data_IF_662552803283
#
_entry.id   IF_662552803283
#
_cell.length_a   1.000
_cell.length_b   1.000
_cell.length_c   1.000
_cell.angle_alpha   90.00
_cell.angle_beta   90.00
_cell.angle_gamma   90.00
#
_symmetry.space_group_name_H-M   'P 1'
#
loop_
_entity.id
_entity.type
_entity.pdbx_description
1 polymer ?
#
# COMPACT_ATOMS: atom_id res chain seq x y z
N UNK A 1 -67.00 -29.59 -10.52
CA UNK A 1 -65.15 -29.80 -9.77
C UNK A 1 -64.13 -29.19 -10.89
N UNK A 2 -64.22 -28.00 -9.89
CA UNK A 2 -63.18 -26.82 -10.12
C UNK A 2 -61.52 -26.98 -9.46
N UNK A 3 -60.61 -27.90 -10.25
CA UNK A 3 -59.58 -27.46 -9.50
C UNK A 3 -58.37 -26.54 -9.64
N UNK A 4 -58.23 -26.45 -8.48
CA UNK A 4 -57.59 -24.79 -7.88
C UNK A 4 -55.97 -25.89 -8.40
N UNK A 5 -54.74 -24.92 -9.16
CA UNK A 5 -53.46 -25.24 -9.35
C UNK A 5 -53.05 -24.19 -8.62
N UNK A 6 -52.60 -24.71 -7.69
CA UNK A 6 -51.62 -23.41 -6.44
C UNK A 6 -50.31 -24.04 -6.88
N UNK A 7 -49.46 -23.04 -8.03
CA UNK A 7 -48.31 -22.79 -8.36
C UNK A 7 -47.45 -21.88 -7.66
N UNK A 8 -46.98 -23.06 -6.44
CA UNK A 8 -45.56 -22.82 -5.64
C UNK A 8 -44.62 -22.09 -6.52
N UNK A 9 -43.87 -20.91 -6.17
CA UNK A 9 -42.88 -20.12 -6.55
C UNK A 9 -42.11 -20.65 -5.95
N UNK A 10 -41.18 -21.40 -5.54
CA UNK A 10 -39.72 -21.45 -4.92
C UNK A 10 -38.44 -20.25 -5.86
N UNK A 11 -38.78 -19.29 -4.90
CA UNK A 11 -37.16 -18.48 -4.60
C UNK A 11 -36.39 -19.39 -4.36
N UNK A 12 -35.32 -19.64 -5.34
CA UNK A 12 -34.11 -20.36 -5.27
C UNK A 12 -33.28 -18.88 -5.48
N UNK A 13 -32.70 -18.73 -3.69
CA UNK A 13 -31.89 -18.06 -3.15
C UNK A 13 -30.66 -18.98 -3.70
N UNK A 14 -29.56 -18.16 -4.16
CA UNK A 14 -28.56 -18.74 -5.09
C UNK A 14 -27.50 -18.51 -3.65
N UNK A 15 -26.97 -19.55 -2.75
CA UNK A 15 -25.84 -19.42 -2.06
C UNK A 15 -24.67 -19.70 -3.07
N UNK A 16 -24.12 -18.62 -3.04
CA UNK A 16 -22.93 -18.43 -3.88
C UNK A 16 -21.56 -18.71 -3.04
N UNK A 17 -21.20 -19.46 -1.98
CA UNK A 17 -20.41 -19.01 -0.97
C UNK A 17 -19.73 -19.89 -1.54
N UNK A 18 -18.79 -20.52 -2.70
CA UNK A 18 -17.58 -21.30 -2.64
C UNK A 18 -15.91 -20.36 -3.04
N UNK A 19 -15.59 -20.20 -2.24
CA UNK A 19 -14.05 -19.95 -2.40
C UNK A 19 -13.48 -21.03 -2.72
N UNK A 20 -13.36 -21.21 -4.54
CA UNK A 20 -12.59 -22.34 -4.42
C UNK A 20 -10.91 -21.98 -4.53
N UNK A 21 -10.60 -22.13 -3.58
CA UNK A 21 -8.56 -21.96 -3.49
C UNK A 21 -8.31 -23.33 -4.62
N UNK A 22 -7.99 -23.01 -5.93
CA UNK A 22 -6.76 -23.25 -6.60
C UNK A 22 -7.21 -23.22 -7.96
N UNK A 23 -5.74 -22.29 -8.10
CA UNK A 23 -5.52 -21.67 -9.65
C UNK A 23 -4.74 -20.28 -9.59
N UNK A 24 -3.33 -20.46 -10.15
CA UNK A 24 -2.88 -18.98 -10.17
C UNK A 24 -3.51 -17.85 -10.75
N UNK A 25 -3.78 -16.84 -9.74
CA UNK A 25 -4.28 -15.07 -10.26
C UNK A 25 -4.52 -14.66 -9.13
N UNK A 26 -4.05 -13.59 -8.98
CA UNK A 26 -4.61 -12.39 -8.40
C UNK A 26 -5.97 -12.23 -8.22
N UNK A 27 -6.80 -12.43 -6.98
CA UNK A 27 -8.27 -12.62 -7.28
C UNK A 27 -8.85 -11.34 -6.84
N UNK A 28 -9.44 -10.62 -8.32
CA UNK A 28 -10.35 -9.75 -7.99
C UNK A 28 -11.62 -9.74 -6.85
N UNK A 29 -11.38 -9.64 -5.92
CA UNK A 29 -13.48 -9.25 -5.44
C UNK A 29 -13.77 -8.28 -4.94
N UNK A 30 -14.57 -7.84 -5.34
CA UNK A 30 -15.57 -7.09 -4.34
C UNK A 30 -15.87 -7.26 -3.49
N UNK A 31 -16.36 -6.06 -2.53
CA UNK A 31 -15.37 -6.10 -1.27
C UNK A 31 -17.79 -5.50 -0.71
N UNK A 32 -17.87 -6.17 0.35
CA UNK A 32 -19.25 -6.16 0.47
C UNK A 32 -19.84 -4.34 0.69
N UNK A 33 -19.28 -3.76 0.07
CA UNK A 33 -19.99 -2.46 -0.48
C UNK A 33 -19.32 -1.91 -1.84
N UNK A 34 -20.14 -1.22 -2.43
CA UNK A 34 -19.86 -0.68 -3.88
C UNK A 34 -18.63 -0.01 -3.76
N UNK A 35 -18.21 0.53 -3.37
CA UNK A 35 -16.81 1.31 -3.66
C UNK A 35 -15.26 0.88 -2.83
N UNK A 36 -15.50 -0.26 -2.93
CA UNK A 36 -14.50 -1.14 -2.16
C UNK A 36 -14.24 -2.04 -2.78
N UNK A 37 -12.87 -2.48 -3.55
CA UNK A 37 -12.00 -3.58 -4.53
C UNK A 37 -10.97 -3.86 -3.63
N UNK A 38 -10.52 -4.84 -3.70
CA UNK A 38 -9.31 -5.72 -3.48
C UNK A 38 -8.85 -7.06 -4.48
N UNK A 39 -7.39 -7.12 -4.20
CA UNK A 39 -7.07 -8.55 -4.73
C UNK A 39 -5.95 -8.54 -3.28
N UNK A 40 -5.87 -10.32 -3.70
CA UNK A 40 -5.09 -11.11 -3.25
C UNK A 40 -3.79 -11.53 -4.32
N UNK A 41 -3.08 -11.47 -3.77
CA UNK A 41 -1.32 -11.71 -4.28
C UNK A 41 -0.63 -13.05 -3.13
N UNK A 42 -0.60 -14.01 -3.86
CA UNK A 42 0.42 -15.22 -3.00
C UNK A 42 2.02 -14.49 -3.09
N UNK A 43 2.80 -14.98 -1.89
CA UNK A 43 3.76 -14.68 -1.79
C UNK A 43 4.56 -15.59 -3.40
N UNK A 44 5.26 -15.50 -3.99
CA UNK A 44 6.09 -16.04 -5.21
C UNK A 44 7.58 -16.25 -4.77
N UNK A 45 7.69 -17.55 -4.81
CA UNK A 45 9.23 -18.26 -4.89
C UNK A 45 10.30 -17.45 -5.46
N UNK A 46 11.33 -17.05 -4.77
CA UNK A 46 12.43 -16.24 -6.15
C UNK A 46 12.98 -17.19 -7.02
N UNK A 47 13.23 -18.67 -6.85
CA UNK A 47 13.37 -19.55 -7.89
C UNK A 47 12.49 -19.52 -9.32
N UNK A 48 11.36 -19.17 -8.55
CA UNK A 48 9.90 -19.02 -9.17
C UNK A 48 10.43 -18.00 -10.77
N UNK A 49 10.19 -16.41 -10.01
CA UNK A 49 10.15 -15.46 -9.89
C UNK A 49 10.83 -14.90 -11.13
N UNK A 50 12.11 -15.65 -10.85
CA UNK A 50 13.20 -15.31 -12.20
C UNK A 50 13.26 -15.91 -13.51
N UNK A 51 12.18 -16.69 -13.78
CA UNK A 51 11.45 -17.41 -14.58
C UNK A 51 10.33 -16.60 -15.33
N UNK A 52 9.28 -15.72 -14.43
CA UNK A 52 8.45 -15.03 -15.00
C UNK A 52 8.29 -14.37 -16.56
N UNK A 53 7.46 -14.64 -17.11
CA UNK A 53 7.50 -13.46 -18.41
C UNK A 53 6.90 -12.36 -17.58
N UNK A 54 7.18 -10.88 -19.01
CA UNK A 54 6.66 -9.73 -18.00
C UNK A 54 6.03 -9.11 -17.63
N UNK A 55 4.22 -9.92 -18.44
CA UNK A 55 3.26 -10.15 -17.69
C UNK A 55 3.32 -10.98 -16.61
N UNK A 56 3.61 -11.85 -16.08
CA UNK A 56 3.79 -12.45 -15.31
C UNK A 56 4.27 -11.48 -13.79
N UNK A 57 5.38 -11.41 -14.50
CA UNK A 57 6.15 -10.21 -12.90
C UNK A 57 5.22 -8.95 -13.01
N UNK A 58 4.39 -8.17 -13.70
CA UNK A 58 3.89 -6.82 -13.60
C UNK A 58 2.33 -7.70 -12.42
N UNK A 59 1.84 -8.97 -13.05
CA UNK A 59 0.66 -9.26 -12.20
C UNK A 59 0.81 -9.63 -11.24
N UNK A 60 2.21 -10.26 -10.45
CA UNK A 60 2.77 -10.68 -9.45
C UNK A 60 2.92 -9.78 -8.24
N UNK A 61 3.34 -8.42 -9.21
CA UNK A 61 4.22 -7.44 -8.30
C UNK A 61 3.97 -5.70 -8.60
N UNK A 62 3.48 -6.10 -9.72
CA UNK A 62 3.43 -4.29 -9.95
C UNK A 62 1.43 -4.06 -9.75
N UNK A 63 1.34 -2.83 -8.62
CA UNK A 63 -0.15 -2.60 -8.89
C UNK A 63 -0.52 -1.79 -9.28
N UNK A 64 -1.46 -1.35 -10.81
CA UNK A 64 -1.84 -0.73 -11.44
C UNK A 64 -2.53 0.36 -11.46
N UNK A 65 -3.61 -0.43 -10.54
CA UNK A 65 -4.57 0.93 -10.49
C UNK A 65 -4.63 0.97 -8.20
N UNK A 66 -4.39 2.31 -8.36
CA UNK A 66 -4.55 2.65 -6.76
C UNK A 66 -5.45 3.38 -6.52
N UNK A 67 -5.38 4.58 -7.40
CA UNK A 67 -6.74 5.11 -7.43
C UNK A 67 -7.74 5.29 -8.23
N UNK A 68 -9.15 5.75 -8.01
CA UNK A 68 -10.27 5.58 -8.65
C UNK A 68 -10.90 6.79 -8.04
N UNK A 69 -11.93 7.57 -8.68
CA UNK A 69 -12.67 8.22 -8.40
C UNK A 69 -13.83 7.69 -7.63
N UNK A 70 -14.02 7.98 -6.28
CA UNK A 70 -15.27 7.38 -5.36
C UNK A 70 -14.83 5.92 -5.17
N UNK A 71 -13.51 5.57 -4.93
CA UNK A 71 -13.40 3.75 -4.75
C UNK A 71 -12.20 4.14 -3.73
N UNK A 72 -12.25 2.98 -3.06
CA UNK A 72 -11.20 2.75 -2.21
C UNK A 72 -10.42 1.12 -3.41
N UNK A 73 -9.27 0.92 -3.43
CA UNK A 73 -8.63 -0.48 -4.10
C UNK A 73 -7.30 -0.61 -3.36
N UNK A 74 -7.38 -1.56 -2.62
CA UNK A 74 -6.52 -2.63 -1.73
C UNK A 74 -6.06 -4.32 -2.42
N UNK A 75 -4.76 -4.12 -2.26
CA UNK A 75 -3.84 -5.21 -2.75
C UNK A 75 -3.32 -6.08 -1.28
N UNK A 76 -4.13 -7.03 -1.24
CA UNK A 76 -3.59 -7.98 0.07
C UNK A 76 -2.20 -8.98 -0.38
N UNK A 77 -0.86 -8.53 0.12
CA UNK A 77 -0.15 -9.60 -0.04
C UNK A 77 0.25 -10.74 0.95
N UNK A 78 0.77 -11.71 0.79
CA UNK A 78 1.20 -12.68 1.86
C UNK A 78 2.47 -12.30 1.72
N UNK A 79 2.99 -11.68 1.33
CA UNK A 79 4.32 -11.15 2.15
C UNK A 79 4.15 -10.12 3.57
N UNK A 80 4.99 -10.46 4.71
CA UNK A 80 4.01 -9.94 5.63
C UNK A 80 2.92 -9.44 5.91
N UNK A 81 1.66 -10.33 5.33
CA UNK A 81 0.31 -10.28 5.51
C UNK A 81 0.21 -8.50 5.36
N UNK A 82 0.97 -7.85 4.56
CA UNK A 82 0.89 -6.47 3.99
C UNK A 82 -0.83 -5.78 3.14
N UNK A 83 -1.20 -4.70 3.59
CA UNK A 83 -2.00 -4.00 2.77
C UNK A 83 -1.47 -2.86 1.87
N UNK A 84 -1.73 -2.50 0.60
CA UNK A 84 -1.14 -1.49 -0.25
C UNK A 84 -2.30 -1.73 -0.48
N UNK A 85 -3.12 0.14 -0.59
CA UNK A 85 -4.15 0.46 -1.39
C UNK A 85 -4.19 2.11 -0.99
N UNK A 86 -5.07 2.40 -1.98
CA UNK A 86 -5.66 3.78 -2.10
C UNK A 86 -7.01 4.27 -2.16
N UNK A 87 -7.27 5.73 -1.75
CA UNK A 87 -8.87 5.73 -2.13
C UNK A 87 -8.65 7.42 -2.44
N UNK A 88 -9.60 7.60 -3.46
CA UNK A 88 -9.91 8.58 -4.05
C UNK A 88 -11.41 9.61 -3.62
N UNK A 89 -11.58 9.78 -2.29
CA UNK A 89 -13.48 10.60 -2.25
C UNK A 89 -13.58 11.68 -2.98
N UNK A 90 -14.41 12.04 -3.83
CA UNK A 90 -15.07 12.77 -4.61
C UNK A 90 -15.86 13.41 -3.77
N UNK A 91 -17.52 13.62 -4.28
CA UNK A 91 -18.33 13.99 -3.24
C UNK A 91 -19.24 13.46 -2.22
N UNK A 92 -18.87 12.31 -2.63
CA UNK A 92 -19.05 11.17 -1.28
C UNK A 92 -17.93 11.22 -0.32
N UNK A 93 -18.10 10.86 1.16
CA UNK A 93 -17.50 10.31 1.80
C UNK A 93 -17.01 8.64 1.52
N UNK A 94 -15.52 8.24 1.82
CA UNK A 94 -15.21 7.08 1.90
C UNK A 94 -15.12 6.58 3.41
N UNK A 95 -16.21 5.57 3.51
CA UNK A 95 -15.87 4.70 5.20
C UNK A 95 -15.04 3.04 4.68
N UNK A 96 -13.84 3.47 5.25
CA UNK A 96 -12.98 1.99 5.11
C UNK A 96 -13.60 1.20 5.73
N UNK A 97 -13.95 -0.03 5.18
CA UNK A 97 -14.44 -1.70 5.95
C UNK A 97 -13.28 -2.47 5.82
N UNK A 98 -13.59 -3.48 6.63
CA UNK A 98 -12.83 -4.83 6.61
C UNK A 98 -12.97 -5.62 5.42
N UNK A 99 -11.43 -6.27 4.72
CA UNK A 99 -12.26 -6.96 3.64
C UNK A 99 -12.34 -8.34 4.16
N UNK A 100 -12.87 -9.49 3.47
CA UNK A 100 -12.99 -11.09 3.60
C UNK A 100 -11.60 -11.51 4.10
N UNK A 101 -10.28 -11.50 3.45
CA UNK A 101 -9.49 -12.08 3.30
C UNK A 101 -8.98 -12.14 5.04
N UNK A 102 -9.27 -11.19 5.85
CA UNK A 102 -8.55 -10.38 6.85
C UNK A 102 -9.60 -11.04 8.47
N UNK A 103 -10.39 -11.88 7.96
CA UNK A 103 -11.44 -12.78 9.11
C UNK A 103 -11.92 -13.69 8.39
N UNK A 104 -12.04 -14.48 9.44
CA UNK A 104 -12.86 -16.03 9.25
C UNK A 104 -14.40 -15.02 9.62
N UNK A 105 -15.25 -16.52 8.87
CA UNK A 105 -16.30 -16.40 9.19
C UNK A 105 -17.23 -16.83 10.31
N UNK A 106 -16.25 -16.97 11.72
CA UNK A 106 -16.83 -17.15 12.87
C UNK A 106 -17.61 -15.63 13.27
N UNK A 107 -19.15 -16.13 13.98
CA UNK A 107 -19.55 -15.10 15.12
C UNK A 107 -19.21 -14.03 15.85
N UNK A 108 -17.90 -14.91 16.32
CA UNK A 108 -17.20 -13.87 17.04
C UNK A 108 -16.30 -12.71 16.48
N UNK A 109 -16.36 -12.79 15.35
CA UNK A 109 -14.88 -12.28 14.68
C UNK A 109 -15.32 -10.59 14.66
N UNK A 110 -14.56 -9.96 15.30
CA UNK A 110 -15.04 -8.25 15.22
C UNK A 110 -14.25 -8.21 13.66
N UNK A 111 -15.31 -7.49 12.73
CA UNK A 111 -15.09 -7.25 11.06
C UNK A 111 -14.64 -5.86 11.15
N UNK A 112 -13.79 -5.27 11.86
CA UNK A 112 -12.86 -4.21 11.71
C UNK A 112 -11.45 -4.26 10.83
N UNK A 113 -11.73 -2.99 9.73
CA UNK A 113 -10.46 -3.37 9.50
C UNK A 113 -8.82 -3.43 10.23
N UNK A 114 -9.06 -2.61 11.40
CA UNK A 114 -8.02 -2.59 12.39
C UNK A 114 -8.08 -3.99 13.35
N UNK A 115 -8.82 -4.58 13.73
CA UNK A 115 -8.95 -5.48 14.50
C UNK A 115 -7.55 -6.24 14.80
N UNK A 116 -6.48 -6.25 14.17
CA UNK A 116 -5.21 -6.96 14.45
C UNK A 116 -4.22 -6.15 13.43
N UNK A 117 -4.42 -4.68 13.14
CA UNK A 117 -3.34 -4.24 12.06
C UNK A 117 -3.40 -3.10 12.35
N UNK A 118 -2.38 -2.19 12.06
CA UNK A 118 -2.19 -0.73 12.23
C UNK A 118 -2.11 0.21 10.67
N UNK A 119 -2.44 0.74 10.71
CA UNK A 119 -2.42 1.73 9.13
C UNK A 119 -1.95 3.31 9.28
N UNK A 120 -0.86 3.45 8.04
CA UNK A 120 -0.37 4.64 7.57
C UNK A 120 -0.86 5.15 6.56
N UNK A 121 -1.20 6.45 6.42
CA UNK A 121 -1.85 7.19 5.36
C UNK A 121 -1.10 8.32 5.19
N UNK A 122 -0.75 8.46 3.56
CA UNK A 122 -0.22 9.41 2.79
C UNK A 122 -0.97 10.46 2.43
N UNK A 123 -1.36 11.42 2.11
CA UNK A 123 -2.14 11.98 0.83
C UNK A 123 -0.89 12.67 0.12
N UNK A 124 -1.57 12.30 -1.25
CA UNK A 124 -0.62 12.35 -2.60
C UNK A 124 -1.47 13.02 -3.56
N UNK A 125 -2.35 13.82 -3.47
CA UNK A 125 -4.05 14.39 -3.87
C UNK A 125 -4.14 15.95 -3.24
N UNK A 126 -5.17 16.43 -3.41
CA UNK A 126 -5.72 17.79 -3.32
C UNK A 126 -5.94 17.50 -1.58
N UNK A 127 -6.50 18.39 -0.65
CA UNK A 127 -6.52 18.33 0.55
C UNK A 127 -7.88 17.75 0.93
N UNK A 128 -7.26 16.80 1.55
CA UNK A 128 -8.36 15.80 2.67
C UNK A 128 -8.39 15.80 3.87
N UNK A 129 -9.17 14.99 4.61
CA UNK A 129 -9.61 14.97 5.80
C UNK A 129 -9.89 13.45 6.24
N UNK A 130 -9.21 13.05 7.52
CA UNK A 130 -9.35 11.30 7.55
C UNK A 130 -9.65 11.67 9.01
N UNK A 131 -10.99 10.80 9.24
CA UNK A 131 -12.09 11.15 11.12
C UNK A 131 -11.89 10.09 11.11
N UNK A 132 -11.13 9.55 12.57
CA UNK A 132 -10.80 8.37 12.59
C UNK A 132 -12.05 8.38 14.37
N UNK A 133 -13.28 7.71 14.66
CA UNK A 133 -13.88 7.77 15.36
C UNK A 133 -14.31 9.10 15.86
N UNK A 134 -14.82 9.97 15.02
CA UNK A 134 -15.57 11.38 14.95
C UNK A 134 -14.31 11.82 14.90
N UNK A 135 -13.30 12.06 15.38
CA UNK A 135 -11.84 12.42 15.36
C UNK A 135 -11.28 13.44 14.02
N UNK A 136 -11.29 14.69 14.08
CA UNK A 136 -11.31 15.00 12.66
C UNK A 136 -9.44 15.18 12.29
N UNK A 137 -8.53 14.34 10.83
CA UNK A 137 -7.45 15.13 11.25
C UNK A 137 -7.21 15.68 9.32
N UNK A 138 -7.12 16.96 9.20
CA UNK A 138 -7.19 17.50 8.08
C UNK A 138 -5.10 16.78 7.26
N UNK A 139 -5.23 16.61 6.22
CA UNK A 139 -4.13 16.37 5.54
C UNK A 139 -3.88 17.13 4.29
N UNK A 140 -2.75 17.87 4.34
CA UNK A 140 -2.42 18.35 2.94
C UNK A 140 -1.85 17.66 2.37
N UNK A 141 -1.07 17.92 0.88
CA UNK A 141 -0.32 17.55 0.27
C UNK A 141 0.81 16.48 0.93
N UNK A 142 1.45 15.83 0.50
CA UNK A 142 2.31 14.87 1.88
C UNK A 142 2.83 14.85 2.99
N UNK A 143 1.10 15.25 3.54
CA UNK A 143 0.66 15.10 5.34
C UNK A 143 0.82 13.75 5.02
N UNK A 144 1.40 13.03 6.58
CA UNK A 144 0.85 11.39 7.04
C UNK A 144 -0.16 11.37 8.36
N UNK A 145 -1.08 10.61 8.53
CA UNK A 145 -1.50 9.59 9.38
C UNK A 145 -1.35 8.39 9.51
N UNK A 146 -0.57 8.51 10.90
CA UNK A 146 -1.02 6.83 11.69
C UNK A 146 -1.96 6.68 12.72
N UNK A 147 -2.16 5.48 12.06
CA UNK A 147 -3.94 5.18 12.81
C UNK A 147 -3.66 3.39 13.91
N UNK A 148 -3.08 3.66 15.01
CA UNK A 148 -2.89 2.40 15.40
C UNK A 148 -4.18 1.54 15.76
N UNK A 149 -3.96 0.23 16.52
CA UNK A 149 -4.56 -1.00 16.14
C UNK A 149 -6.24 -0.41 17.06
N UNK A 150 -7.20 -0.71 16.79
CA UNK A 150 -8.38 -1.19 17.32
C UNK A 150 -7.89 -1.76 18.67
N UNK A 151 -8.56 -1.20 19.71
CA UNK A 151 -9.21 -2.07 21.12
C UNK A 151 -10.62 -1.71 21.31
N UNK A 152 -10.55 -2.29 22.60
CA UNK A 152 -12.09 -2.35 23.64
C UNK A 152 -12.56 -1.28 23.42
N UNK A 153 -11.61 -0.20 23.59
CA UNK A 153 -12.25 1.46 24.08
C UNK A 153 -12.46 2.18 22.26
N UNK A 154 -11.71 1.62 21.37
CA UNK A 154 -11.73 2.99 20.41
C UNK A 154 -11.87 1.50 19.21
N UNK A 155 -13.02 2.21 18.10
CA UNK A 155 -13.13 0.97 17.17
C UNK A 155 -11.92 1.67 16.32
N UNK A 156 -11.72 2.48 15.83
CA UNK A 156 -10.62 3.10 14.41
C UNK A 156 -11.55 2.59 13.39
N UNK A 157 -12.75 2.99 13.44
CA UNK A 157 -13.60 3.64 12.27
C UNK A 157 -13.12 4.76 11.83
N UNK A 158 -13.22 4.96 9.95
CA UNK A 158 -12.11 5.88 9.73
C UNK A 158 -12.63 6.56 8.46
N UNK A 159 -13.12 7.42 8.04
CA UNK A 159 -13.93 7.99 6.91
C UNK A 159 -12.89 9.36 6.21
N UNK A 160 -13.32 8.90 5.10
CA UNK A 160 -12.22 9.61 4.20
C UNK A 160 -13.06 10.56 3.15
N UNK A 161 -12.69 11.98 3.18
CA UNK A 161 -13.10 12.97 2.72
C UNK A 161 -11.98 13.77 2.05
N UNK A 162 -12.35 14.43 0.60
CA UNK A 162 -12.14 15.45 -0.06
C UNK A 162 -12.34 16.75 0.51
N UNK A 163 -11.23 17.90 0.25
CA UNK A 163 -11.85 18.99 0.83
C UNK A 163 -12.39 20.09 -0.45
N UNK A 164 -12.54 19.70 -1.76
CA UNK A 164 -12.42 19.92 -3.11
C UNK A 164 -12.61 18.94 -3.99
N UNK A 165 -14.12 18.58 -4.37
CA UNK A 165 -13.88 17.76 -5.27
C UNK A 165 -13.49 17.21 -6.54
N UNK A 166 -13.20 18.72 -7.12
CA UNK A 166 -12.52 18.90 -8.55
C UNK A 166 -11.11 18.88 -8.49
N UNK A 167 -10.43 18.93 -6.97
CA UNK A 167 -8.65 18.48 -7.08
C UNK A 167 -9.03 17.37 -5.55
N UNK A 168 -9.34 16.15 -5.83
CA UNK A 168 -9.60 15.28 -4.57
C UNK A 168 -8.43 14.90 -4.09
N UNK A 169 -8.68 14.64 -2.65
CA UNK A 169 -7.55 14.31 -2.12
C UNK A 169 -7.01 12.27 -2.70
N UNK A 170 -6.08 12.23 -2.12
CA UNK A 170 -5.44 10.81 -3.17
C UNK A 170 -4.38 10.69 -1.56
N UNK A 171 -5.39 9.38 -0.65
CA UNK A 171 -4.61 8.97 0.22
C UNK A 171 -4.20 7.79 -0.03
N UNK A 172 -2.95 7.11 0.22
CA UNK A 172 -2.37 6.39 -0.06
C UNK A 172 -2.23 5.85 1.04
N UNK A 173 -2.39 4.11 0.95
CA UNK A 173 -2.19 3.83 2.29
C UNK A 173 -1.67 2.23 2.27
N UNK A 174 -1.06 2.02 3.51
CA UNK A 174 -0.36 1.09 3.74
C UNK A 174 -0.69 0.58 5.66
N UNK A 175 -0.98 -0.72 5.34
CA UNK A 175 -1.02 -1.27 6.56
C UNK A 175 -0.50 -2.70 7.08
N UNK A 176 0.14 -3.02 8.27
CA UNK A 176 0.73 -4.02 9.20
C UNK A 176 -0.21 -4.69 9.99
N UNK A 177 0.38 -5.65 10.11
CA UNK A 177 0.33 -6.66 11.39
C UNK A 177 0.86 -5.57 12.87
N UNK A 178 -0.66 -5.97 13.75
CA UNK A 178 -0.26 -5.02 14.92
C UNK A 178 -0.79 -5.88 16.06
N UNK A 179 0.13 -6.14 17.01
CA UNK A 179 -0.01 -6.65 18.15
C UNK A 179 -0.80 -6.19 19.44
N UNK A 180 -1.05 -4.65 19.51
CA UNK A 180 -0.72 -4.00 20.50
C UNK A 180 -1.29 -2.36 19.93
N UNK A 181 -2.29 -1.44 20.55
CA UNK A 181 -3.33 -0.26 20.21
C UNK A 181 -2.09 0.96 20.77
N UNK A 182 -1.35 1.95 19.67
CA UNK A 182 -0.84 2.77 19.89
C UNK A 182 -1.80 4.95 19.10
N UNK A 183 -1.14 5.64 20.05
CA UNK A 183 -2.37 6.84 19.36
C UNK A 183 -2.70 7.20 18.23
N UNK A 184 -3.09 7.41 17.63
CA UNK A 184 -3.28 8.16 16.20
C UNK A 184 -2.67 9.39 16.59
N UNK A 185 -1.81 9.50 15.13
CA UNK A 185 -0.64 10.73 14.87
C UNK A 185 -0.97 10.79 13.64
N UNK A 186 -0.75 12.91 13.45
CA UNK A 186 -0.80 13.26 12.06
C UNK A 186 0.65 13.38 12.37
N UNK A 187 1.48 13.47 10.78
CA UNK A 187 2.72 13.74 10.77
C UNK A 187 2.89 14.62 10.05
N UNK A 188 3.63 15.92 10.00
CA UNK A 188 3.70 16.71 8.63
C UNK A 188 5.01 16.70 8.19
N UNK A 189 5.26 17.00 7.20
CA UNK A 189 7.06 17.01 6.20
C UNK A 189 7.76 17.81 7.26
N UNK A 190 7.49 19.16 7.98
CA UNK A 190 8.36 19.85 8.36
C UNK A 190 8.97 18.66 10.43
N UNK A 191 7.75 18.21 10.45
CA UNK A 191 7.81 16.75 11.60
C UNK A 191 8.47 15.76 11.23
N UNK A 192 8.78 15.56 10.39
CA UNK A 192 9.38 14.26 9.76
C UNK A 192 10.68 14.60 9.98
N UNK A 193 11.54 13.40 10.64
CA UNK A 193 13.00 13.22 10.02
C UNK A 193 13.42 13.17 8.58
N UNK A 194 14.12 14.84 8.10
CA UNK A 194 14.60 14.69 6.84
C UNK A 194 15.65 14.98 6.80
N UNK A 195 16.20 14.09 5.58
CA UNK A 195 17.58 13.13 5.48
C UNK A 195 17.71 13.88 4.09
N UNK A 196 18.79 14.57 3.68
CA UNK A 196 19.32 14.27 2.66
C UNK A 196 20.41 13.63 2.33
N UNK A 197 20.29 12.71 1.07
CA UNK A 197 21.04 11.86 0.61
C UNK A 197 21.56 11.69 -0.99
N UNK A 198 22.45 11.53 -1.03
CA UNK A 198 22.69 11.13 -2.87
C UNK A 198 23.68 12.07 -3.12
N UNK A 199 24.19 12.69 -4.39
CA UNK A 199 24.60 13.87 -5.19
C UNK A 199 24.00 13.96 -6.35
N UNK A 200 23.58 15.38 -7.31
CA UNK A 200 23.81 15.65 -8.43
C UNK A 200 24.54 14.29 -9.44
N UNK A 201 26.08 14.40 -8.79
CA UNK A 201 27.16 14.27 -9.50
C UNK A 201 26.37 12.35 -9.91
N UNK A 202 26.31 11.50 -8.79
CA UNK A 202 25.57 10.50 -9.15
C UNK A 202 24.42 9.89 -8.94
N UNK A 203 23.84 10.95 -9.75
CA UNK A 203 22.14 11.49 -10.30
C UNK A 203 20.86 10.64 -9.32
N UNK A 204 21.40 10.94 -8.14
CA UNK A 204 21.09 10.16 -6.98
C UNK A 204 20.28 11.42 -5.82
N UNK A 205 20.66 13.26 -6.26
CA UNK A 205 20.20 13.54 -4.74
C UNK A 205 18.84 13.82 -4.82
N UNK A 206 18.58 13.58 -3.07
CA UNK A 206 17.41 13.27 -2.82
C UNK A 206 17.01 13.85 -1.61
N UNK A 207 15.93 13.87 -1.28
CA UNK A 207 15.35 14.01 0.17
C UNK A 207 14.92 13.10 0.89
N UNK A 208 15.29 12.40 2.17
CA UNK A 208 14.04 11.17 2.96
C UNK A 208 13.46 11.86 3.63
N UNK A 209 12.15 11.40 3.37
CA UNK A 209 11.16 11.80 4.68
C UNK A 209 10.99 10.69 5.67
N UNK A 210 11.42 10.47 6.44
CA UNK A 210 10.75 9.67 7.86
C UNK A 210 9.42 10.30 8.48
N UNK A 211 8.08 9.63 8.15
CA UNK A 211 7.20 10.14 8.30
C UNK A 211 6.39 9.32 9.54
N UNK A 212 6.42 7.91 9.12
CA UNK A 212 5.56 6.85 9.93
C UNK A 212 6.90 6.21 10.49
N UNK A 213 7.63 6.49 11.53
CA UNK A 213 8.78 5.67 11.98
C UNK A 213 8.43 6.02 13.34
N UNK A 214 8.78 4.58 13.73
CA UNK A 214 9.07 4.51 15.58
C UNK A 214 9.76 5.56 15.96
N UNK A 215 9.13 6.19 17.14
CA UNK A 215 10.19 7.03 17.83
C UNK A 215 9.82 8.05 17.72
N UNK A 216 9.92 8.49 15.75
CA UNK A 216 10.26 9.87 14.85
C UNK A 216 8.51 10.78 15.23
N UNK A 217 8.35 12.01 15.54
CA UNK A 217 7.73 12.86 15.43
C UNK A 217 6.35 11.82 16.84
N UNK A 218 6.74 11.41 17.63
CA UNK A 218 5.91 10.86 18.56
C UNK A 218 5.25 9.73 18.51
N UNK A 219 5.10 9.18 16.91
CA UNK A 219 4.85 8.03 16.48
C UNK A 219 5.39 6.86 16.93
N UNK A 220 4.21 6.04 17.22
CA UNK A 220 4.76 4.47 17.77
C UNK A 220 3.70 4.06 16.91
N UNK A 221 4.96 2.35 16.42
CA UNK A 221 4.70 1.68 15.84
C UNK A 221 4.94 0.06 16.30
N UNK A 222 3.62 -1.33 15.77
CA UNK A 222 4.18 -2.50 15.82
C UNK A 222 5.31 -2.77 15.12
N UNK A 223 4.63 -2.83 13.46
CA UNK A 223 5.68 -3.23 12.43
C UNK A 223 6.01 -1.82 11.61
N UNK A 224 4.73 -1.24 10.95
CA UNK A 224 4.75 -0.43 10.22
C UNK A 224 5.86 0.32 10.08
N UNK A 225 6.68 0.74 8.92
CA UNK A 225 7.16 2.11 8.59
C UNK A 225 6.61 2.79 7.09
N UNK A 226 7.49 4.22 7.26
CA UNK A 226 6.07 4.64 5.85
C UNK A 226 7.38 5.97 6.02
N UNK A 227 7.64 6.23 4.40
CA UNK A 227 8.36 8.04 4.27
C UNK A 227 8.00 7.94 2.52
N UNK A 228 8.45 8.94 2.30
CA UNK A 228 8.45 10.06 0.95
C UNK A 228 10.23 9.82 0.69
N UNK A 229 10.33 10.02 -0.78
CA UNK A 229 11.42 9.98 -1.04
C UNK A 229 11.24 10.81 -2.25
N UNK A 230 11.80 12.02 -2.49
CA UNK A 230 11.81 13.06 -3.23
C UNK A 230 13.05 13.08 -4.11
N UNK A 231 13.37 13.16 -5.22
CA UNK A 231 14.45 13.26 -6.46
C UNK A 231 14.49 14.75 -6.67
N UNK A 232 15.69 15.54 -6.39
CA UNK A 232 15.83 16.61 -7.07
C UNK A 232 15.95 16.64 -8.69
N UNK A 233 15.86 17.59 -9.10
CA UNK A 233 16.38 17.57 -10.71
C UNK A 233 17.30 17.30 -11.02
N UNK A 234 17.18 16.67 -11.92
CA UNK A 234 18.45 15.83 -12.92
C UNK A 234 18.80 14.70 -11.83
N UNK A 235 18.33 14.34 -10.88
CA UNK A 235 18.04 12.59 -10.51
C UNK A 235 17.47 11.88 -10.55
N UNK A 236 17.86 10.96 -11.14
CA UNK A 236 16.62 9.84 -11.63
C UNK A 236 16.72 8.45 -10.84
N UNK A 237 17.68 8.01 -9.84
CA UNK A 237 18.10 7.07 -9.11
C UNK A 237 17.66 7.34 -7.82
N UNK A 238 16.57 5.91 -7.39
CA UNK A 238 16.54 5.76 -6.07
C UNK A 238 17.29 4.75 -5.63
N UNK A 239 17.36 4.46 -4.48
CA UNK A 239 17.69 3.38 -3.71
C UNK A 239 19.27 2.57 -4.55
N UNK A 240 19.86 3.18 -4.92
CA UNK A 240 21.44 2.95 -5.86
C UNK A 240 22.71 3.44 -4.84
N UNK A 241 23.20 3.02 -4.16
CA UNK A 241 22.97 1.09 -4.08
C UNK A 241 22.27 0.42 -3.78
N UNK A 242 21.94 -0.55 -4.37
CA UNK A 242 20.67 -1.73 -4.12
C UNK A 242 21.05 -1.93 -2.75
N UNK A 243 19.72 -2.61 -2.26
CA UNK A 243 19.86 -3.71 -1.37
C UNK A 243 18.76 -4.61 -0.83
N UNK A 244 18.38 -5.28 0.06
CA UNK A 244 17.31 -6.10 -0.21
C UNK A 244 17.53 -6.45 1.55
N UNK A 245 15.62 -6.55 1.97
CA UNK A 245 15.44 -6.52 3.43
C UNK A 245 15.09 -8.09 3.96
N UNK A 246 16.49 -8.91 4.39
CA UNK A 246 15.76 -10.36 4.57
C UNK A 246 14.98 -10.85 5.66
N UNK A 247 14.43 -9.15 6.79
CA UNK A 247 13.51 -9.63 7.19
C UNK A 247 12.19 -9.00 7.61
N UNK A 248 12.23 -8.23 6.23
CA UNK A 248 10.62 -7.40 5.84
C UNK A 248 10.37 -7.44 4.57
N UNK A 249 9.00 -7.09 4.22
CA UNK A 249 8.61 -6.94 2.74
C UNK A 249 9.01 -5.33 2.56
N UNK A 250 8.82 -4.70 1.24
CA UNK A 250 8.86 -3.47 1.00
C UNK A 250 7.47 -2.85 -0.30
N UNK A 251 7.27 -1.75 -0.07
CA UNK A 251 5.98 -1.21 -1.22
C UNK A 251 6.77 -0.29 -1.85
N UNK A 252 6.74 0.23 -3.27
CA UNK A 252 6.87 1.77 -3.69
C UNK A 252 5.64 2.33 -4.36
N UNK A 253 5.21 3.00 -4.26
CA UNK A 253 4.53 3.90 -5.07
C UNK A 253 5.38 5.18 -5.56
N UNK A 254 5.17 5.32 -6.86
CA UNK A 254 5.71 6.42 -7.46
C UNK A 254 4.52 7.47 -8.00
N UNK A 255 4.73 8.67 -7.53
CA UNK A 255 3.84 9.69 -8.39
C UNK A 255 4.63 11.15 -8.10
N UNK A 256 4.40 12.19 -8.94
CA UNK A 256 4.77 13.42 -9.37
C UNK A 256 6.16 13.00 -10.33
N UNK A 257 5.44 11.74 -11.43
CA UNK A 257 5.81 11.66 -12.54
C UNK A 257 5.16 12.23 -13.64
N UNK A 258 6.43 13.20 -14.30
CA UNK A 258 5.74 13.95 -16.07
C UNK A 258 4.88 13.66 -16.18
N UNK A 259 3.69 13.88 -17.39
CA UNK A 259 3.04 13.40 -18.59
C UNK A 259 4.19 13.13 -19.62
N UNK A 260 4.28 11.85 -19.69
CA UNK A 260 4.99 11.29 -20.70
C UNK A 260 6.26 10.39 -20.28
N UNK A 261 6.17 10.33 -18.89
CA UNK A 261 7.85 10.15 -18.63
C UNK A 261 7.17 8.54 -17.65
N UNK A 262 8.46 7.70 -17.29
CA UNK A 262 8.64 6.41 -16.57
C UNK A 262 9.33 6.09 -15.64
N UNK A 263 9.10 5.49 -14.99
CA UNK A 263 9.52 4.93 -14.24
C UNK A 263 10.29 3.51 -14.57
N UNK A 264 11.48 2.91 -14.46
CA UNK A 264 12.13 1.51 -14.51
C UNK A 264 12.24 1.06 -13.37
N UNK A 265 11.80 0.04 -12.40
CA UNK A 265 11.44 -0.23 -11.09
C UNK A 265 12.59 -1.37 -11.53
N UNK A 266 13.46 -1.70 -10.99
CA UNK A 266 14.81 -3.10 -10.66
C UNK A 266 14.33 -3.59 -9.68
N UNK A 267 13.65 -5.08 -9.96
CA UNK A 267 13.11 -5.93 -8.39
C UNK A 267 14.10 -7.47 -8.87
N UNK A 268 13.81 -8.36 -8.11
CA UNK A 268 14.77 -9.56 -8.53
C UNK A 268 15.87 -10.10 -7.60
N UNK A 269 16.15 -11.19 -7.68
CA UNK A 269 17.46 -11.48 -6.59
C UNK A 269 18.81 -10.39 -7.45
N UNK A 270 19.85 -10.18 -6.49
CA UNK A 270 20.70 -9.26 -6.87
C UNK A 270 21.66 -9.45 -8.44
N UNK A 271 21.51 -11.21 -7.99
CA UNK A 271 22.53 -11.38 -10.01
C UNK A 271 21.32 -11.95 -11.26
N UNK A 272 19.87 -11.60 -10.66
CA UNK A 272 18.98 -11.94 -11.49
C UNK A 272 17.95 -10.93 -11.35
N UNK A 273 18.48 -9.56 -11.85
CA UNK A 273 17.13 -8.50 -11.77
C UNK A 273 16.64 -8.59 -13.13
N UNK A 274 15.45 -8.02 -12.31
CA UNK A 274 13.88 -7.93 -13.63
C UNK A 274 13.41 -6.58 -13.80
N UNK A 275 13.27 -6.23 -14.45
CA UNK A 275 12.81 -4.54 -15.20
C UNK A 275 10.84 -4.75 -14.87
N UNK A 276 10.44 -3.85 -14.15
CA UNK A 276 8.96 -3.10 -14.41
C UNK A 276 8.75 -1.89 -14.73
N UNK A 277 8.30 -1.88 -15.68
CA UNK A 277 7.65 0.08 -15.89
C UNK A 277 6.63 -0.22 -15.22
N UNK A 278 7.04 1.18 -14.45
CA UNK A 278 5.29 1.84 -14.26
C UNK A 278 5.14 3.31 -14.44
N UNK A 279 4.28 3.83 -14.49
CA UNK A 279 3.64 4.70 -14.69
C UNK A 279 3.33 5.57 -13.63
N UNK A 280 2.93 6.98 -13.59
CA UNK A 280 2.87 7.77 -12.22
C UNK A 280 1.20 7.61 -11.36
N UNK A 281 1.06 7.04 -10.36
CA UNK A 281 0.08 6.28 -8.84
C UNK A 281 0.01 4.80 -9.52
N UNK A 282 1.55 4.19 -10.12
CA UNK A 282 1.58 2.76 -9.94
C UNK A 282 2.42 2.38 -8.84
N UNK A 283 2.25 1.07 -8.01
CA UNK A 283 2.97 0.89 -6.84
C UNK A 283 3.92 -0.43 -7.31
N UNK A 284 4.83 -1.03 -6.48
CA UNK A 284 5.42 -1.82 -6.58
C UNK A 284 5.29 -3.00 -5.03
N UNK A 285 5.09 -4.05 -5.57
CA UNK A 285 5.98 -5.42 -4.04
C UNK A 285 7.31 -5.43 -4.39
N UNK A 286 8.30 -5.46 -3.48
CA UNK A 286 9.39 -5.96 -3.13
C UNK A 286 10.01 -6.79 -1.67
N UNK A 287 9.44 -7.78 -2.25
CA UNK A 287 9.44 -9.10 -1.28
C UNK A 287 11.05 -9.16 -0.54
N UNK A 288 10.91 -9.62 0.56
CA UNK A 288 12.33 -9.54 1.33
C UNK A 288 13.55 -10.22 0.71
N UNK A 289 13.55 -10.93 -0.16
CA UNK A 289 14.56 -11.82 -1.21
C UNK A 289 15.07 -10.52 -2.46
N UNK A 290 14.16 -9.30 -2.97
CA UNK A 290 14.44 -8.81 -3.82
C UNK A 290 14.91 -7.63 -3.49
N UNK A 291 16.01 -6.80 -4.52
CA UNK A 291 16.24 -5.70 -4.37
C UNK A 291 14.90 -4.74 -5.08
N UNK A 292 15.11 -3.75 -4.81
CA UNK A 292 14.05 -2.82 -5.06
C UNK A 292 14.68 -1.29 -5.19
N UNK A 293 15.36 -1.24 -6.59
CA UNK A 293 15.69 0.24 -6.96
C UNK A 293 15.13 0.92 -7.85
N UNK A 294 14.79 2.07 -8.31
CA UNK A 294 14.42 2.53 -10.36
C UNK A 294 15.27 3.52 -10.87
N UNK A 295 15.26 3.75 -11.97
CA UNK A 295 15.31 5.04 -12.21
C UNK A 295 14.25 5.23 -12.98
N UNK A 296 14.19 6.77 -13.01
CA UNK A 296 13.12 7.34 -14.18
C UNK A 296 13.63 7.75 -15.01
N UNK A 297 12.66 8.06 -16.14
CA UNK A 297 13.09 8.99 -17.42
C UNK A 297 13.30 10.46 -16.97
N UNK A 298 12.86 10.74 -15.79
CA UNK A 298 13.16 12.08 -15.24
C UNK A 298 13.03 12.36 -13.48
N UNK A 299 13.29 13.47 -12.68
CA UNK A 299 12.55 13.18 -11.44
C UNK A 299 11.73 13.03 -10.91
N UNK A 300 11.69 12.52 -9.82
CA UNK A 300 10.31 11.61 -9.32
C UNK A 300 9.78 11.84 -7.74
N UNK A 301 8.91 11.39 -7.39
CA UNK A 301 8.94 11.03 -5.99
C UNK A 301 7.76 9.88 -5.72
N UNK A 302 8.46 9.29 -4.83
CA UNK A 302 7.59 7.97 -3.99
C UNK A 302 7.91 7.92 -2.76
N UNK A 303 6.57 7.10 -2.41
CA UNK A 303 6.20 6.55 -0.96
C UNK A 303 6.90 5.34 -0.93
N UNK A 304 7.81 4.70 0.07
CA UNK A 304 8.18 4.09 0.62
C UNK A 304 6.97 3.38 1.89
N UNK A 305 7.02 2.10 1.72
CA UNK A 305 5.98 1.26 3.00
C UNK A 305 6.93 -0.16 3.44
N UNK A 306 7.26 -0.57 4.27
CA UNK A 306 7.81 -1.64 5.03
C UNK A 306 6.97 -1.90 6.08
N UNK A 307 7.12 -3.50 6.39
CA UNK A 307 7.08 -4.32 7.43
C UNK A 307 7.61 -5.72 7.87
N UNK A 308 7.74 -6.38 8.99
CA UNK A 308 8.01 -7.41 9.33
C UNK A 308 8.87 -7.47 10.41
N UNK A 309 9.97 -8.49 10.65
CA UNK A 309 10.39 -8.61 12.20
C UNK A 309 10.70 -7.72 13.08
N UNK A 310 11.06 -6.68 12.71
CA UNK A 310 12.22 -5.36 13.42
C UNK A 310 11.29 -4.28 12.97
N UNK A 311 12.12 -3.22 13.88
CA UNK A 311 11.66 -2.13 13.28
C UNK A 311 12.53 -1.01 13.40
N UNK A 312 14.03 -1.82 12.86
CA UNK A 312 15.90 -1.38 13.23
C UNK A 312 15.52 -0.85 10.88
N UNK A 313 15.51 0.86 11.29
CA UNK A 313 15.68 1.05 9.53
C UNK A 313 16.30 0.68 9.04
N UNK A 314 17.76 0.64 9.42
CA UNK A 314 18.73 0.53 8.77
C UNK A 314 19.37 -0.78 8.58
N UNK A 315 17.90 -2.22 8.91
CA UNK A 315 18.53 -3.63 8.66
C UNK A 315 18.31 -4.03 7.10
N UNK A 316 19.25 -3.59 6.72
CA UNK A 316 19.39 -3.74 5.30
C UNK A 316 20.68 -4.09 4.67
N UNK A 317 20.71 -5.61 3.33
CA UNK A 317 21.87 -6.11 2.95
C UNK A 317 21.88 -4.95 1.74
N UNK A 318 23.06 -4.25 2.01
CA UNK A 318 23.77 -3.05 0.49
C UNK A 318 24.03 -3.98 0.13
N UNK A 319 24.03 -4.20 -1.27
CA UNK A 319 24.60 -4.87 -2.61
C UNK A 319 25.35 -3.68 -3.92
N UNK A 320 26.53 -4.43 -3.88
CA UNK A 320 28.03 -3.08 -4.23
C UNK A 320 27.48 -3.32 -5.73
N UNK A 321 27.25 -2.38 -6.17
CA UNK A 321 27.07 -1.98 -7.85
C UNK A 321 27.57 -3.16 -8.63
N UNK A 322 28.97 -3.42 -8.51
CA UNK A 322 29.33 -4.41 -9.78
C UNK A 322 28.69 -5.54 -9.37
N UNK A 323 27.79 -6.07 -8.18
CA UNK A 323 27.70 -7.05 -8.09
C UNK A 323 26.16 -7.38 -8.75
N UNK A 324 25.57 -6.64 -9.34
CA UNK A 324 24.52 -6.53 -9.63
C UNK A 324 24.33 -7.24 -11.16
N UNK A 325 23.40 -8.28 -11.55
CA UNK A 325 23.30 -8.81 -13.09
C UNK A 325 22.28 -8.89 -13.46
#
# INVERSE_FOLDING_TARGET
MKKFFITTTMCLAAFMASAQCCGNSAYEVKAENAYTNYNVRYASNPQDAKHYTTDRLRKEFAIEKIFAPGEVNWTYTMFDRFLIGGAEPTTAPIKLTSLACLYTDKPTDKKRLLDNRELGIINIGGKGTVTVDGKSYDLDFQEALYVGRADEKNNKEIVLTSKDPANPAKFYMNSACAHQSFPTKKVTLKEANNIKAGSLKESNDRVIHQMIIDGVAGVRTCQLQMGITELKEGSVWNTMPAHTHTRRMETYIYYNVPQGQKILHMMGEPQETRPVWLNNAQAVIAPEWSIHCAAGTSNYTFIWGMAGENLIYNDMQVIKIPELK
#
